data_IF_247344300709
#
_entry.id   IF_247344300709
#
_cell.length_a   1.000
_cell.length_b   1.000
_cell.length_c   1.000
_cell.angle_alpha   90.00
_cell.angle_beta   90.00
_cell.angle_gamma   90.00
#
_symmetry.space_group_name_H-M   'P 1'
#
loop_
_entity.id
_entity.type
_entity.pdbx_description
1 polymer ?
#
# COMPACT_ATOMS: atom_id res chain seq x y z
N UNK A 1 5.95 9.72 20.23
CA UNK A 1 5.32 8.41 19.00
C UNK A 1 3.85 9.30 18.27
N UNK A 2 4.01 9.63 17.36
CA UNK A 2 3.05 10.42 16.63
C UNK A 2 1.62 9.66 15.75
N UNK A 3 2.26 7.87 16.27
CA UNK A 3 0.82 7.11 15.37
C UNK A 3 0.66 6.23 16.83
N UNK A 4 0.74 6.48 17.91
CA UNK A 4 0.05 5.94 18.66
C UNK A 4 -0.84 5.74 19.03
N UNK A 5 -2.11 4.27 18.80
CA UNK A 5 -3.48 3.77 18.83
C UNK A 5 -3.66 3.93 17.34
N UNK A 6 -3.08 4.33 16.12
CA UNK A 6 -3.22 4.21 14.81
C UNK A 6 -2.95 2.30 14.45
N UNK A 7 -3.66 2.10 13.80
CA UNK A 7 -3.95 0.03 13.35
C UNK A 7 -3.44 0.75 11.70
N UNK A 8 -2.75 -0.10 11.31
CA UNK A 8 -2.24 -0.16 9.66
C UNK A 8 -2.52 -1.76 9.21
N UNK A 9 -3.35 -2.06 8.03
CA UNK A 9 -3.08 -3.16 7.45
C UNK A 9 -1.93 -2.92 5.66
N UNK A 10 -1.19 -3.96 6.25
CA UNK A 10 0.17 -3.99 4.98
C UNK A 10 0.03 -5.57 4.02
N UNK A 11 -0.35 -5.32 3.44
CA UNK A 11 -0.92 -6.13 2.28
C UNK A 11 0.48 -6.96 2.03
N UNK A 12 0.26 -8.52 1.89
CA UNK A 12 1.34 -8.97 1.59
C UNK A 12 0.91 -10.49 -0.01
N UNK A 13 1.43 -10.71 -0.56
CA UNK A 13 1.35 -12.02 -1.59
C UNK A 13 2.76 -12.18 -1.93
N UNK A 14 2.95 -13.24 -2.93
CA UNK A 14 4.19 -13.78 -3.50
C UNK A 14 4.19 -12.68 -3.73
N UNK A 15 5.90 -13.00 -3.95
CA UNK A 15 6.89 -11.77 -4.70
C UNK A 15 6.95 -10.15 -4.79
N UNK A 16 6.18 -9.82 -3.00
CA UNK A 16 6.26 -8.57 -2.85
C UNK A 16 7.90 -8.12 -3.04
N UNK A 17 8.23 -6.97 -3.52
CA UNK A 17 9.33 -6.33 -3.10
C UNK A 17 9.55 -5.99 -1.42
N UNK A 18 10.55 -6.84 -1.41
CA UNK A 18 11.07 -6.58 0.26
C UNK A 18 11.31 -5.25 1.47
N UNK A 19 12.08 -4.69 0.07
CA UNK A 19 12.32 -3.54 0.74
C UNK A 19 10.99 -2.23 0.65
N UNK A 20 9.60 -2.78 0.26
CA UNK A 20 8.29 -1.83 -0.01
C UNK A 20 7.60 -2.56 0.69
N UNK A 21 7.58 -3.38 1.48
CA UNK A 21 6.83 -3.86 2.09
C UNK A 21 8.03 -3.94 3.15
N UNK A 22 8.61 -4.05 4.03
CA UNK A 22 9.31 -4.00 5.25
C UNK A 22 9.56 -2.77 5.65
N UNK A 23 9.98 -1.42 4.68
CA UNK A 23 10.56 -0.31 5.40
C UNK A 23 9.51 0.00 5.81
N UNK A 24 8.17 0.96 4.94
CA UNK A 24 7.49 1.08 5.68
C UNK A 24 6.89 0.41 6.89
N UNK A 25 6.42 -0.76 7.07
CA UNK A 25 5.99 -1.19 7.75
C UNK A 25 6.79 -0.80 9.19
N UNK A 26 8.23 -0.98 8.97
CA UNK A 26 9.03 -0.94 10.33
C UNK A 26 8.42 0.65 10.81
N UNK A 27 8.74 1.59 9.90
CA UNK A 27 8.73 2.76 9.94
C UNK A 27 7.71 3.57 10.27
N UNK A 28 6.37 2.90 9.88
CA UNK A 28 4.90 3.10 11.24
C UNK A 28 5.06 2.40 12.34
N UNK A 29 5.61 1.09 12.49
CA UNK A 29 5.93 0.68 13.98
C UNK A 29 6.91 1.79 14.62
N UNK A 30 7.75 1.99 14.29
CA UNK A 30 9.00 2.75 14.90
C UNK A 30 8.12 4.45 15.46
N UNK A 31 6.63 4.95 14.71
CA UNK A 31 6.32 5.65 15.67
C UNK A 31 4.87 5.18 16.07
N UNK A 32 4.96 4.07 16.66
CA UNK A 32 3.84 3.53 17.39
C UNK A 32 2.59 2.79 16.72
N UNK A 33 2.48 3.15 15.61
CA UNK A 33 1.59 1.96 15.04
C UNK A 33 1.19 0.81 15.01
N UNK A 34 0.03 -0.36 15.48
CA UNK A 34 -0.29 -1.27 14.98
C UNK A 34 -0.23 -1.85 13.33
N UNK A 35 0.36 -2.70 13.47
CA UNK A 35 0.49 -3.39 11.61
C UNK A 35 0.36 -4.23 11.90
N UNK A 36 -1.04 -4.95 10.41
CA UNK A 36 -1.27 -6.47 10.72
C UNK A 36 -0.68 -6.43 9.36
N UNK A 37 -0.12 -7.92 8.91
CA UNK A 37 0.24 -8.35 7.53
C UNK A 37 -0.76 -9.20 7.56
N UNK A 38 -1.66 -9.08 6.26
CA UNK A 38 -2.80 -9.18 5.48
C UNK A 38 -2.64 -10.50 3.78
N UNK A 39 -2.82 -10.76 4.21
CA UNK A 39 -2.67 -11.90 2.80
C UNK A 39 -3.75 -12.71 2.50
N UNK A 40 -3.80 -13.87 1.68
CA UNK A 40 -5.10 -14.62 1.68
C UNK A 40 -5.39 -15.75 2.41
N UNK A 41 -4.39 -16.23 2.85
CA UNK A 41 -4.30 -17.43 3.67
C UNK A 41 -3.49 -16.78 5.44
N UNK A 42 -4.23 -17.23 6.12
CA UNK A 42 -3.60 -16.99 7.51
C UNK A 42 -2.58 -18.05 7.84
N UNK A 43 -1.07 -17.19 8.48
CA UNK A 43 -0.21 -18.10 8.85
C UNK A 43 0.39 -18.79 7.55
N UNK A 44 0.17 -18.04 6.47
CA UNK A 44 0.98 -18.68 5.56
C UNK A 44 2.13 -17.73 5.41
N UNK A 45 3.21 -18.32 4.54
CA UNK A 45 4.93 -17.12 4.95
C UNK A 45 4.67 -16.99 3.00
N UNK A 46 4.65 -16.10 3.00
CA UNK A 46 4.89 -15.20 1.52
C UNK A 46 6.38 -15.06 1.60
N UNK A 47 6.78 -15.65 0.03
CA UNK A 47 8.66 -14.90 0.22
C UNK A 47 8.93 -13.57 -0.94
N UNK A 48 9.49 -12.91 0.04
CA UNK A 48 9.57 -11.40 -0.94
C UNK A 48 10.67 -11.81 -2.43
N UNK A 49 10.44 -10.91 -3.22
CA UNK A 49 11.30 -11.32 -4.30
C UNK A 49 12.83 -11.47 -4.33
N UNK A 50 13.23 -10.71 -3.26
CA UNK A 50 14.78 -11.26 -2.64
C UNK A 50 15.06 -12.36 -1.52
N UNK A 51 13.61 -12.92 -1.20
CA UNK A 51 13.78 -13.57 -0.18
C UNK A 51 13.55 -13.69 1.32
N UNK A 52 13.11 -12.37 1.54
CA UNK A 52 12.91 -12.11 2.81
C UNK A 52 11.41 -12.70 3.35
N UNK A 53 11.15 -13.29 4.28
CA UNK A 53 9.52 -13.91 4.46
C UNK A 53 8.68 -12.75 4.88
N UNK A 54 7.52 -13.13 4.23
CA UNK A 54 6.30 -12.40 5.59
C UNK A 54 5.47 -13.27 5.80
N UNK A 55 5.16 -13.21 6.85
CA UNK A 55 4.06 -14.23 7.70
C UNK A 55 2.68 -13.77 7.64
N UNK A 56 1.31 -13.90 6.59
CA UNK A 56 0.42 -13.56 7.23
C UNK A 56 -0.53 -13.45 8.47
N UNK A 57 -0.50 -12.43 9.04
CA UNK A 57 -1.51 -12.43 10.28
C UNK A 57 -2.75 -12.90 10.53
N UNK A 58 -3.09 -12.46 9.66
CA UNK A 58 -4.58 -12.61 9.10
C UNK A 58 -5.10 -12.80 7.80
N UNK A 59 -6.20 -12.75 7.00
CA UNK A 59 -6.17 -13.33 5.93
C UNK A 59 -7.40 -12.36 5.21
N UNK A 60 -7.43 -12.10 4.03
CA UNK A 60 -8.73 -10.79 3.68
C UNK A 60 -9.67 -10.68 3.74
N UNK A 61 -10.57 -11.60 4.17
CA UNK A 61 -11.69 -12.50 4.61
C UNK A 61 -11.66 -11.96 5.93
N UNK A 62 -10.99 -11.98 6.98
CA UNK A 62 -10.98 -11.44 8.53
C UNK A 62 -10.99 -10.16 8.40
N UNK A 63 -10.75 -9.19 7.90
CA UNK A 63 -10.64 -7.58 7.51
C UNK A 63 -11.98 -6.79 7.46
N UNK A 64 -12.07 -6.03 8.71
CA UNK A 64 -13.14 -4.93 8.49
C UNK A 64 -12.51 -3.90 8.60
N UNK A 65 -12.62 -3.09 7.17
CA UNK A 65 -12.07 -1.81 6.67
C UNK A 65 -12.19 -0.68 8.15
N UNK A 66 -13.30 -0.59 8.41
CA UNK A 66 -13.27 0.56 9.73
C UNK A 66 -12.63 0.03 10.88
N UNK A 67 -11.99 -0.87 11.04
CA UNK A 67 -11.06 -1.19 12.10
C UNK A 67 -9.51 -0.56 11.83
N UNK A 68 -9.56 0.10 10.85
CA UNK A 68 -8.06 0.29 10.22
C UNK A 68 -8.01 1.91 9.93
N UNK A 69 -6.95 2.00 10.39
CA UNK A 69 -6.85 3.87 10.01
C UNK A 69 -6.15 3.74 8.44
N UNK A 70 -5.12 3.34 8.17
CA UNK A 70 -4.65 3.27 6.81
C UNK A 70 -4.25 2.09 5.90
N UNK A 71 -3.83 1.99 4.67
CA UNK A 71 -3.26 0.53 4.52
C UNK A 71 -2.58 0.78 3.79
N UNK A 72 -1.17 -0.12 3.82
CA UNK A 72 0.14 0.02 2.52
C UNK A 72 0.23 -1.16 1.46
N UNK A 73 0.37 -0.90 0.25
CA UNK A 73 0.54 -1.97 -0.64
C UNK A 73 1.72 -2.00 -1.23
N UNK A 74 2.59 -2.94 -1.27
CA UNK A 74 3.84 -3.01 -1.55
C UNK A 74 4.00 -3.50 -3.30
N UNK A 75 5.26 -3.04 -3.82
CA UNK A 75 5.34 -3.64 -5.32
C UNK A 75 5.40 -5.22 -5.18
N UNK A 76 6.75 -4.79 -6.49
CA UNK A 76 7.51 -6.29 -6.54
C UNK A 76 6.02 -6.55 -7.41
N UNK A 77 6.12 -8.06 -7.77
CA UNK A 77 5.05 -8.90 -8.45
C UNK A 77 4.28 -9.03 -7.91
N UNK A 78 3.70 -8.88 -6.42
CA UNK A 78 2.18 -9.28 -5.31
C UNK A 78 1.41 -8.53 -6.00
N UNK A 79 1.42 -6.99 -6.46
CA UNK A 79 0.16 -6.23 -6.67
C UNK A 79 -0.10 -7.35 -7.99
N UNK A 80 0.26 -7.93 -8.76
CA UNK A 80 -0.54 -8.39 -10.11
C UNK A 80 -1.37 -9.76 -9.47
N UNK A 81 -0.91 -10.39 -8.43
CA UNK A 81 -2.16 -10.86 -7.38
C UNK A 81 -2.94 -10.73 -6.37
N UNK A 82 -2.45 -9.35 -6.23
CA UNK A 82 -3.67 -8.70 -5.27
C UNK A 82 -4.48 -8.20 -5.66
N UNK A 83 -4.38 -7.60 -6.91
CA UNK A 83 -5.34 -7.15 -7.68
C UNK A 83 -6.72 -8.04 -8.34
N UNK A 84 -5.98 -9.37 -8.02
CA UNK A 84 -7.25 -10.37 -8.78
C UNK A 84 -8.49 -10.61 -7.07
N UNK A 85 -8.02 -10.13 -6.23
CA UNK A 85 -8.92 -10.55 -5.14
C UNK A 85 -9.82 -9.67 -4.78
N UNK A 86 -11.14 -9.92 -4.78
CA UNK A 86 -11.83 -8.70 -4.98
C UNK A 86 -12.49 -8.28 -3.58
N UNK A 87 -11.76 -9.38 -2.53
CA UNK A 87 -11.83 -8.60 -0.95
C UNK A 87 -10.98 -7.51 -0.69
N UNK A 88 -9.73 -7.81 -1.60
CA UNK A 88 -8.46 -6.33 -1.61
C UNK A 88 -9.27 -5.19 -2.07
N UNK A 89 -9.95 -5.42 -3.07
CA UNK A 89 -10.25 -4.21 -4.15
C UNK A 89 -11.87 -3.47 -3.23
N UNK A 90 -12.59 -4.32 -2.90
CA UNK A 90 -13.28 -3.99 -1.65
C UNK A 90 -12.61 -3.08 -0.38
N UNK A 91 -11.60 -3.62 0.61
CA UNK A 91 -11.04 -2.93 1.23
C UNK A 91 -10.45 -1.75 0.77
N UNK A 92 -9.60 -1.62 -0.19
CA UNK A 92 -9.00 -0.30 -1.03
C UNK A 92 -10.35 0.55 -1.33
N UNK A 93 -11.19 0.44 -1.70
CA UNK A 93 -12.43 1.45 -2.20
C UNK A 93 -12.75 1.67 -0.68
N UNK A 94 -13.22 1.03 0.21
CA UNK A 94 -13.79 1.36 1.54
C UNK A 94 -12.43 2.47 2.40
N UNK A 95 -11.28 2.15 2.29
CA UNK A 95 -10.44 2.81 2.67
C UNK A 95 -10.11 4.67 1.71
N UNK A 96 -10.45 3.94 0.53
CA UNK A 96 -10.74 5.60 -0.38
C UNK A 96 -11.42 6.10 -0.17
N UNK A 97 -12.79 5.79 0.11
CA UNK A 97 -14.35 6.48 0.13
C UNK A 97 -14.23 7.18 2.14
N UNK A 98 -13.66 6.52 3.13
CA UNK A 98 -13.07 6.86 4.44
C UNK A 98 -12.01 8.22 4.52
N UNK A 99 -11.26 8.02 3.15
CA UNK A 99 -10.26 9.47 3.03
C UNK A 99 -9.01 8.72 4.13
N UNK A 100 -9.01 7.38 4.35
CA UNK A 100 -8.05 6.69 5.10
C UNK A 100 -6.60 6.92 4.21
N UNK A 101 -5.48 6.77 4.42
CA UNK A 101 -3.91 6.97 4.06
C UNK A 101 -4.03 5.40 3.02
N UNK A 102 -3.65 5.49 2.04
CA UNK A 102 -2.99 4.40 1.06
C UNK A 102 -1.62 5.05 0.59
N UNK A 103 -1.01 4.34 1.00
CA UNK A 103 0.41 4.12 0.36
C UNK A 103 0.77 3.18 -0.72
N UNK A 104 1.13 3.45 -1.83
CA UNK A 104 0.84 2.58 -2.59
C UNK A 104 2.32 2.66 -3.38
N UNK A 105 3.47 1.67 -3.31
CA UNK A 105 4.30 2.10 -4.48
C UNK A 105 5.02 0.93 -5.51
N UNK A 106 5.65 1.48 -6.66
CA UNK A 106 6.31 0.74 -7.63
C UNK A 106 4.88 0.36 -8.32
N UNK A 107 5.10 -0.77 -8.56
CA UNK A 107 4.04 -1.75 -9.11
C UNK A 107 2.44 -1.86 -8.27
N UNK A 108 2.76 -1.35 -7.07
CA UNK A 108 1.40 -1.29 -6.33
C UNK A 108 -0.12 -0.28 -7.06
N UNK A 109 0.61 0.38 -7.81
CA UNK A 109 -0.54 1.10 -8.67
C UNK A 109 -1.43 0.28 -9.58
N UNK A 110 -1.15 -1.07 -9.25
CA UNK A 110 -2.15 -1.81 -10.40
C UNK A 110 -3.43 -2.22 -9.25
N UNK A 111 -3.37 -2.42 -8.00
CA UNK A 111 -4.23 -2.54 -7.21
C UNK A 111 -5.14 -1.02 -7.39
N UNK A 112 -4.78 -0.03 -7.22
CA UNK A 112 -5.63 1.10 -7.26
C UNK A 112 -6.24 0.97 -8.50
N UNK A 113 -5.49 0.90 -9.77
CA UNK A 113 -6.05 0.76 -11.03
C UNK A 113 -7.32 0.16 -10.77
N UNK A 114 -7.39 -1.52 -10.50
CA UNK A 114 -8.31 -2.37 -10.55
C UNK A 114 -9.50 -1.95 -9.22
N UNK A 115 -9.23 -1.52 -8.35
CA UNK A 115 -10.06 -0.78 -7.13
C UNK A 115 -10.90 0.33 -8.02
N UNK A 116 -10.37 0.73 -8.93
CA UNK A 116 -11.47 2.02 -10.12
C UNK A 116 -11.35 3.61 -9.13
N UNK A 117 -10.35 3.92 -8.02
CA UNK A 117 -10.06 4.92 -7.57
C UNK A 117 -9.22 6.04 -7.92
N UNK A 118 -8.34 5.53 -9.05
CA UNK A 118 -7.54 6.75 -9.46
C UNK A 118 -8.06 7.82 -10.62
N UNK A 119 -9.61 8.05 -11.00
CA UNK A 119 -9.97 8.85 -11.60
C UNK A 119 -9.78 10.67 -11.28
N UNK A 120 -8.73 11.25 -11.94
CA UNK A 120 -8.06 12.30 -11.36
C UNK A 120 -7.52 12.51 -10.09
N UNK A 121 -6.96 11.51 -10.05
CA UNK A 121 -6.05 11.32 -8.41
C UNK A 121 -4.55 11.78 -9.40
N UNK A 122 -3.86 12.68 -9.03
CA UNK A 122 -2.48 12.36 -8.77
C UNK A 122 -1.33 11.90 -8.30
N UNK A 123 -0.90 11.16 -8.48
CA UNK A 123 -0.47 9.55 -8.59
C UNK A 123 1.21 9.41 -9.16
N UNK A 124 1.85 9.24 -8.49
CA UNK A 124 3.11 8.01 -8.94
C UNK A 124 3.39 7.05 -8.97
N UNK A 125 4.25 6.08 -9.85
CA UNK A 125 4.46 4.58 -9.74
C UNK A 125 6.00 4.19 -10.23
N UNK A 126 6.22 2.95 -10.04
CA UNK A 126 7.03 2.66 -11.53
C UNK A 126 6.58 2.81 -12.73
N UNK A 127 8.09 3.62 -13.31
CA UNK A 127 7.58 4.26 -14.77
C UNK A 127 6.78 3.34 -15.97
N UNK A 128 7.13 1.64 -15.83
CA UNK A 128 6.88 0.62 -16.29
C UNK A 128 5.14 0.59 -16.41
N UNK A 129 4.64 1.04 -15.53
CA UNK A 129 3.01 1.16 -15.49
C UNK A 129 2.43 2.28 -15.66
N UNK A 130 2.68 3.19 -15.83
CA UNK A 130 2.70 4.77 -16.07
C UNK A 130 1.25 4.48 -17.11
N UNK A 131 1.23 4.04 -18.56
CA UNK A 131 0.36 4.07 -19.05
C UNK A 131 -0.77 3.55 -18.55
N UNK A 132 -0.88 2.45 -17.68
CA UNK A 132 -1.72 1.49 -17.02
C UNK A 132 -2.31 2.29 -15.73
N UNK A 133 -1.61 3.11 -15.41
CA UNK A 133 -2.09 4.33 -14.33
C UNK A 133 -3.21 5.88 -15.16
N UNK A 134 -2.34 6.35 -16.02
CA UNK A 134 -2.76 6.96 -17.12
C UNK A 134 -4.33 6.89 -17.37
N UNK A 135 -4.20 5.35 -18.33
CA UNK A 135 -5.33 5.09 -18.87
C UNK A 135 -6.53 4.80 -18.06
N UNK A 136 -6.57 4.11 -16.11
CA UNK A 136 -6.98 4.42 -15.12
C UNK A 136 -8.19 5.79 -15.01
N UNK A 137 -7.50 7.02 -15.92
CA UNK A 137 -7.54 8.42 -15.04
C UNK A 137 -6.97 8.75 -14.39
N UNK A 138 -6.17 8.47 -13.85
CA UNK A 138 -4.50 9.41 -13.05
C UNK A 138 -4.14 10.40 -13.83
N UNK A 139 -3.45 11.37 -12.92
CA UNK A 139 -2.67 12.56 -13.51
C UNK A 139 -1.10 11.56 -13.16
N UNK A 140 -0.21 11.32 -13.93
CA UNK A 140 0.86 10.80 -13.35
C UNK A 140 2.03 12.06 -13.54
N UNK A 141 2.66 11.70 -12.54
CA UNK A 141 3.83 12.74 -12.29
C UNK A 141 5.14 11.67 -11.84
N UNK A 142 6.59 11.97 -12.83
CA UNK A 142 7.86 11.43 -12.47
C UNK A 142 8.32 12.23 -11.40
N UNK A 143 8.10 11.71 -10.05
CA UNK A 143 8.87 12.57 -8.67
C UNK A 143 8.59 11.57 -8.36
N UNK A 144 9.89 11.59 -6.63
CA UNK A 144 9.96 10.47 -6.27
C UNK A 144 8.61 9.84 -4.97
N UNK A 145 7.93 10.71 -4.64
CA UNK A 145 6.73 10.82 -3.99
C UNK A 145 5.65 11.92 -4.66
N UNK A 146 4.62 11.46 -4.33
CA UNK A 146 3.01 12.25 -4.94
C UNK A 146 2.58 11.78 -3.58
N UNK A 147 1.97 12.88 -3.43
CA UNK A 147 0.60 13.05 -2.03
C UNK A 147 -0.58 13.57 -2.72
N UNK A 148 -1.86 13.16 -3.18
CA UNK A 148 -2.89 13.96 -3.12
C UNK A 148 -4.08 13.36 -2.35
N UNK A 149 -4.19 14.31 -1.48
CA UNK A 149 -5.29 14.07 -0.24
C UNK A 149 -4.85 12.91 0.32
N UNK A 150 -5.46 11.75 0.78
CA UNK A 150 -5.24 10.21 1.40
C UNK A 150 -4.31 9.61 0.51
N UNK A 151 -4.16 9.61 -0.71
CA UNK A 151 -3.23 8.60 -1.59
C UNK A 151 -1.79 9.47 -1.59
N UNK A 152 -0.98 8.70 -1.16
CA UNK A 152 0.47 8.49 -0.44
C UNK A 152 1.07 7.43 -2.28
N UNK A 153 1.88 8.13 -2.79
CA UNK A 153 2.97 7.33 -3.91
C UNK A 153 4.22 7.37 -4.12
N UNK A 154 4.54 6.33 -4.91
CA UNK A 154 6.21 6.51 -5.20
C UNK A 154 6.65 5.56 -5.86
N UNK A 155 7.74 5.98 -6.15
CA UNK A 155 8.06 5.23 -7.97
C UNK A 155 9.08 3.53 -7.73
N UNK A 156 9.92 3.36 -6.72
CA UNK A 156 10.93 2.27 -6.46
C UNK A 156 11.28 2.36 -5.18
N UNK A 157 12.20 1.64 -4.45
CA UNK A 157 12.84 1.30 -3.14
C UNK A 157 13.62 2.88 -3.39
N UNK A 158 14.63 3.14 -4.29
CA UNK A 158 15.01 4.58 -3.67
C UNK A 158 13.92 6.21 -2.69
N UNK A 159 13.14 5.82 -3.46
CA UNK A 159 12.36 6.40 -2.76
C UNK A 159 11.45 6.34 -1.58
N UNK A 160 12.02 4.96 -0.90
CA UNK A 160 10.98 4.55 0.71
C UNK A 160 11.50 5.80 1.85
N UNK A 161 12.40 6.28 1.53
CA UNK A 161 12.59 7.13 2.90
C UNK A 161 11.73 8.36 2.93
N UNK A 162 11.40 9.19 1.74
CA UNK A 162 10.90 10.12 1.44
C UNK A 162 9.21 9.78 1.86
N UNK A 163 8.46 8.67 0.82
CA UNK A 163 7.41 7.56 0.86
C UNK A 163 7.07 7.25 2.12
N UNK A 164 8.12 6.59 3.06
CA UNK A 164 7.49 6.56 4.72
C UNK A 164 7.06 7.20 5.34
N UNK A 165 8.39 8.69 5.20
CA UNK A 165 8.02 9.90 5.82
C UNK A 165 6.51 10.38 5.12
N UNK A 166 6.36 10.78 4.03
CA UNK A 166 4.96 11.51 3.75
C UNK A 166 3.80 10.01 4.01
N UNK A 167 3.61 9.13 4.25
CA UNK A 167 2.95 8.33 4.45
C UNK A 167 2.35 8.80 6.53
N UNK A 168 3.50 8.53 7.14
CA UNK A 168 3.16 8.51 8.61
C UNK A 168 2.80 10.18 8.74
N UNK A 169 3.20 11.15 7.87
CA UNK A 169 2.38 12.34 8.03
C UNK A 169 1.26 12.59 7.56
N UNK A 170 0.56 11.90 6.79
CA UNK A 170 -1.06 11.47 6.17
C UNK A 170 -1.58 10.69 7.52
N UNK A 171 -1.10 9.83 7.82
CA UNK A 171 -1.47 8.94 8.96
C UNK A 171 -1.70 9.69 10.44
N UNK A 172 -0.47 10.63 10.81
CA UNK A 172 -0.88 11.67 11.77
C UNK A 172 -1.53 13.34 11.92
N UNK A 173 -1.84 13.89 10.35
CA UNK A 173 -3.00 14.29 9.99
C UNK A 173 -4.60 14.22 10.55
N UNK A 174 -4.87 12.74 10.56
CA UNK A 174 -6.03 12.64 10.83
C UNK A 174 -6.50 12.33 12.49
#
# INVERSE_FOLDING_TARGET
LRLTGKKIIALVDEDFEDLELWYPVYRVREEGAEVRLVGAEKGKKYIGKYGVPAEAELSFEEIDSSDYDGILVPGGWAPDKLRRYGKVLQIVREMHEARKPIGQICHAGWVLVSAGILKGATVTSTPGIRDDMENAGAIWKDEPVVVDGHIVSARRPPDLPEYGKAFVDALAAR
#
